data_IF_442861384676
#
_entry.id   IF_442861384676
#
_cell.length_a   1.000
_cell.length_b   1.000
_cell.length_c   1.000
_cell.angle_alpha   90.00
_cell.angle_beta   90.00
_cell.angle_gamma   90.00
#
_symmetry.space_group_name_H-M   'P 1'
#
loop_
_entity.id
_entity.type
_entity.pdbx_description
1 polymer ?
#
# COMPACT_ATOMS: atom_id res chain seq x y z
N UNK A 1 17.88 -7.31 19.10
CA UNK A 1 17.03 -6.16 19.75
C UNK A 1 16.28 -5.28 18.63
N UNK A 2 14.79 -5.13 18.59
CA UNK A 2 14.43 -4.68 17.66
C UNK A 2 14.46 -3.03 17.79
N UNK A 3 14.48 -2.38 16.85
CA UNK A 3 14.23 -2.85 15.42
C UNK A 3 15.34 -3.21 14.78
N UNK A 4 15.13 -4.00 13.70
CA UNK A 4 16.12 -5.45 12.87
C UNK A 4 17.02 -4.08 12.19
N UNK A 5 18.43 -4.33 11.86
CA UNK A 5 18.95 -3.86 11.11
C UNK A 5 18.74 -3.90 9.64
N UNK A 6 18.08 -2.72 9.06
CA UNK A 6 18.11 -3.16 7.36
C UNK A 6 18.66 -4.26 6.89
N UNK A 7 19.54 -4.40 6.88
CA UNK A 7 20.24 -5.13 6.13
C UNK A 7 19.32 -6.97 6.07
N UNK A 8 18.59 -7.35 7.53
CA UNK A 8 17.93 -8.41 7.27
C UNK A 8 16.59 -8.52 6.47
N UNK A 9 15.83 -7.24 6.42
CA UNK A 9 15.10 -6.63 5.43
C UNK A 9 15.41 -7.07 3.74
N UNK A 10 16.76 -6.58 3.65
CA UNK A 10 17.21 -6.75 2.46
C UNK A 10 17.50 -8.14 2.17
N UNK A 11 18.06 -9.18 2.76
CA UNK A 11 17.97 -10.54 2.90
C UNK A 11 16.36 -10.74 2.72
N UNK A 12 15.19 -10.75 3.41
CA UNK A 12 13.94 -11.10 3.24
C UNK A 12 13.66 -11.14 1.62
N UNK A 13 14.15 -9.39 1.07
CA UNK A 13 14.21 -9.43 -0.49
C UNK A 13 14.42 -10.41 -1.28
N UNK A 14 16.01 -10.70 -1.12
CA UNK A 14 16.19 -11.80 -1.86
C UNK A 14 15.81 -13.41 -1.56
N UNK A 15 15.35 -13.28 -0.34
CA UNK A 15 14.30 -14.80 -0.07
C UNK A 15 13.17 -14.97 -0.82
N UNK A 16 12.13 -13.83 -1.09
CA UNK A 16 11.23 -14.21 -1.55
C UNK A 16 11.31 -13.79 -3.12
N UNK A 17 12.05 -12.73 -3.12
CA UNK A 17 12.78 -12.89 -4.82
C UNK A 17 13.03 -14.50 -5.73
N UNK A 18 14.15 -15.09 -4.56
CA UNK A 18 14.23 -16.96 -4.77
C UNK A 18 13.39 -17.84 -4.83
N UNK A 19 11.87 -17.37 -3.93
CA UNK A 19 10.69 -18.21 -3.84
C UNK A 19 9.43 -17.70 -4.66
N UNK A 20 9.83 -16.91 -6.32
CA UNK A 20 9.12 -16.28 -7.07
C UNK A 20 8.28 -15.82 -6.64
N UNK A 21 8.01 -14.97 -5.48
CA UNK A 21 6.89 -13.98 -5.09
C UNK A 21 6.66 -13.00 -6.39
N UNK A 22 5.93 -12.75 -6.72
CA UNK A 22 5.24 -11.24 -6.88
C UNK A 22 5.56 -9.98 -6.65
N UNK A 23 4.73 -10.21 -5.73
CA UNK A 23 4.81 -8.51 -5.10
C UNK A 23 5.03 -8.23 -3.29
N UNK A 24 5.71 -8.06 -2.97
CA UNK A 24 6.38 -7.83 -1.45
C UNK A 24 5.48 -6.86 -0.96
N UNK A 25 4.44 -6.79 -0.04
CA UNK A 25 4.70 -5.70 1.15
C UNK A 25 4.69 -5.72 2.44
N UNK A 26 5.33 -4.47 2.28
CA UNK A 26 5.69 -4.00 3.87
C UNK A 26 4.80 -3.26 4.97
N UNK A 27 4.41 -4.26 5.63
CA UNK A 27 3.42 -3.65 6.92
C UNK A 27 4.71 -3.29 7.71
N UNK A 28 5.46 -3.18 7.64
CA UNK A 28 6.32 -2.55 9.09
C UNK A 28 6.90 -1.11 7.81
N UNK A 29 6.90 -0.10 8.77
CA UNK A 29 6.96 1.44 8.38
C UNK A 29 8.73 1.19 8.80
N UNK A 30 9.41 2.57 8.23
CA UNK A 30 10.91 2.68 8.37
C UNK A 30 10.73 4.14 8.48
N UNK A 31 9.98 4.99 9.28
CA UNK A 31 9.98 6.97 9.56
C UNK A 31 11.40 6.74 9.71
N UNK A 32 12.03 6.09 10.38
CA UNK A 32 13.68 6.73 10.85
C UNK A 32 14.67 5.85 10.12
N UNK A 33 15.83 6.72 10.32
CA UNK A 33 17.32 5.81 9.23
C UNK A 33 17.73 4.84 10.19
N UNK A 34 17.86 3.52 9.58
CA UNK A 34 18.85 2.68 10.41
C UNK A 34 20.42 3.15 10.90
N UNK A 35 20.52 2.90 12.23
CA UNK A 35 21.07 3.21 13.49
C UNK A 35 22.58 2.56 12.87
N UNK A 36 22.85 1.30 11.85
CA UNK A 36 23.44 0.42 11.90
C UNK A 36 23.82 0.70 10.05
N UNK A 37 23.31 2.00 9.70
CA UNK A 37 23.80 2.36 7.91
C UNK A 37 23.56 1.56 7.18
N UNK A 38 22.40 0.47 7.54
CA UNK A 38 21.82 -0.19 6.07
C UNK A 38 20.96 -0.08 5.45
N UNK A 39 20.36 1.39 5.30
CA UNK A 39 19.59 2.07 4.51
C UNK A 39 19.72 1.63 3.01
N UNK A 40 21.09 2.30 2.74
CA UNK A 40 21.40 2.56 1.46
C UNK A 40 21.38 0.97 0.84
N UNK A 41 22.11 0.00 1.28
CA UNK A 41 21.99 -1.73 1.26
C UNK A 41 20.55 -1.87 0.59
N UNK A 42 19.59 -1.46 1.52
CA UNK A 42 18.29 -1.96 1.68
C UNK A 42 17.44 -1.50 0.54
N UNK A 43 17.73 -0.01 0.13
CA UNK A 43 17.25 0.70 -1.02
C UNK A 43 17.98 -0.13 -2.85
N UNK A 44 19.34 0.05 -2.60
CA UNK A 44 19.95 -0.36 -3.59
C UNK A 44 18.79 -1.63 -4.12
N UNK A 45 18.74 -3.09 -3.32
CA UNK A 45 18.19 -4.51 -3.45
C UNK A 45 16.45 -3.49 -3.72
N UNK A 46 16.15 -3.25 -3.22
CA UNK A 46 14.67 -2.69 -3.50
C UNK A 46 14.95 -2.27 -4.89
N UNK A 47 15.48 -1.51 -5.46
CA UNK A 47 15.73 -0.84 -6.68
C UNK A 47 16.10 -1.67 -7.83
N UNK A 48 17.48 -2.69 -7.23
CA UNK A 48 17.41 -3.56 -8.45
C UNK A 48 16.50 -4.81 -8.90
N UNK A 49 15.88 -4.76 -7.70
CA UNK A 49 14.43 -6.30 -8.04
C UNK A 49 13.47 -5.12 -8.95
N UNK A 50 14.11 -4.03 -9.14
CA UNK A 50 12.79 -3.31 -9.84
C UNK A 50 13.38 -3.24 -11.70
N UNK A 51 14.88 -3.39 -11.67
CA UNK A 51 15.54 -3.81 -13.22
C UNK A 51 15.50 -5.34 -13.53
N UNK A 52 15.35 -5.61 -14.42
CA UNK A 52 15.01 -7.13 -15.07
C UNK A 52 16.75 -7.36 -15.25
N UNK A 53 17.56 -7.91 -14.58
CA UNK A 53 18.67 -8.56 -14.10
C UNK A 53 18.49 -9.53 -15.79
N UNK A 54 19.38 -8.74 -16.76
CA UNK A 54 19.17 -9.47 -18.03
C UNK A 54 19.79 -11.08 -17.78
N UNK A 55 18.53 -11.70 -18.87
CA UNK A 55 19.00 -13.18 -19.10
C UNK A 55 18.53 -14.25 -18.72
N UNK A 56 17.89 -13.98 -17.60
CA UNK A 56 16.89 -15.42 -17.43
C UNK A 56 15.29 -15.46 -16.83
N UNK A 57 14.14 -16.17 -17.46
CA UNK A 57 13.11 -15.69 -17.05
C UNK A 57 12.54 -16.52 -16.43
N UNK A 58 13.04 -15.45 -15.18
CA UNK A 58 12.85 -15.73 -13.72
C UNK A 58 11.55 -14.58 -14.11
N UNK A 59 10.58 -14.34 -13.51
CA UNK A 59 9.50 -13.62 -13.13
C UNK A 59 10.33 -13.09 -11.65
N UNK A 60 10.46 -11.83 -11.93
CA UNK A 60 11.09 -11.30 -10.87
C UNK A 60 10.06 -10.84 -10.09
N UNK A 61 10.74 -11.05 -8.97
CA UNK A 61 9.79 -9.77 -7.77
C UNK A 61 10.10 -8.73 -8.25
N UNK A 62 9.43 -7.92 -8.93
CA UNK A 62 9.58 -6.88 -9.77
C UNK A 62 8.80 -5.69 -8.33
N UNK A 63 8.40 -5.96 -7.22
CA UNK A 63 7.43 -4.64 -7.00
C UNK A 63 7.86 -4.84 -5.67
N UNK A 64 7.89 -3.80 -4.83
CA UNK A 64 8.01 -2.98 -3.50
C UNK A 64 7.02 -2.43 -3.26
N UNK A 65 6.23 -2.59 -1.96
CA UNK A 65 5.06 -1.68 -2.17
C UNK A 65 5.01 -1.23 0.08
N UNK A 66 5.05 0.08 0.17
CA UNK A 66 5.89 0.07 1.86
C UNK A 66 4.51 0.76 2.24
N UNK A 67 3.83 0.20 3.58
CA UNK A 67 2.82 0.98 4.07
C UNK A 67 3.37 2.51 4.37
N UNK A 68 1.80 2.72 4.98
CA UNK A 68 2.12 4.60 5.06
C UNK A 68 1.45 4.97 6.22
N UNK A 69 1.30 5.27 7.58
CA UNK A 69 0.08 5.12 8.46
C UNK A 69 -0.57 6.42 8.55
N UNK A 70 -1.58 6.43 8.82
CA UNK A 70 -1.93 8.01 9.25
C UNK A 70 -2.09 8.33 10.53
N UNK A 71 -1.95 9.62 10.81
CA UNK A 71 -1.36 10.73 11.75
C UNK A 71 -2.16 12.02 12.24
N UNK A 72 -2.43 12.46 13.36
CA UNK A 72 -2.68 13.87 13.39
C UNK A 72 -1.21 14.49 14.22
N UNK A 73 -0.15 14.41 13.90
CA UNK A 73 0.75 14.80 14.35
C UNK A 73 2.15 14.30 12.97
N UNK A 74 1.68 13.74 11.63
CA UNK A 74 2.70 12.99 10.85
C UNK A 74 3.31 14.58 10.08
N UNK A 75 4.29 14.02 9.33
CA UNK A 75 5.21 14.57 8.83
C UNK A 75 4.20 14.33 7.33
N UNK A 76 4.05 15.51 6.42
CA UNK A 76 3.66 15.32 4.78
C UNK A 76 4.87 14.76 3.86
N UNK A 77 3.47 14.15 3.03
CA UNK A 77 4.68 12.56 1.80
C UNK A 77 5.45 13.68 1.19
N UNK A 78 6.28 13.54 1.02
CA UNK A 78 7.80 13.73 0.08
C UNK A 78 7.32 13.16 -1.31
N UNK A 79 7.02 11.52 -1.20
CA UNK A 79 7.50 10.95 -2.09
C UNK A 79 6.43 10.92 -3.70
N UNK A 80 6.67 10.26 -5.20
CA UNK A 80 6.50 10.43 -6.08
C UNK A 80 4.51 9.97 -5.54
N UNK A 81 3.97 11.19 -6.41
CA UNK A 81 2.20 10.65 -6.11
C UNK A 81 1.89 9.34 -7.12
N UNK A 82 0.75 8.58 -6.79
CA UNK A 82 0.17 7.71 -7.64
C UNK A 82 -0.85 8.48 -8.60
N UNK A 83 -1.23 8.49 -9.38
CA UNK A 83 -2.48 9.12 -10.11
C UNK A 83 -3.72 8.27 -9.68
N UNK A 84 -4.31 8.99 -9.37
CA UNK A 84 -6.02 8.82 -9.10
C UNK A 84 -6.75 9.32 -9.91
N UNK A 85 -7.70 8.35 -10.42
CA UNK A 85 -8.61 8.47 -11.21
C UNK A 85 -10.12 9.18 -10.68
N UNK A 86 -10.86 9.89 -10.86
CA UNK A 86 -12.08 10.41 -9.97
C UNK A 86 -13.02 10.32 -11.54
N UNK A 87 -14.25 9.35 -11.21
CA UNK A 87 -15.39 9.27 -12.14
C UNK A 87 -16.62 9.78 -11.42
N UNK A 88 -17.34 10.84 -11.88
CA UNK A 88 -18.67 10.69 -11.78
C UNK A 88 -19.09 12.09 -11.19
N UNK A 89 -20.29 12.77 -10.30
CA UNK A 89 -20.59 13.81 -10.42
C UNK A 89 -19.51 14.57 -9.19
N UNK A 90 -19.12 14.22 -8.31
CA UNK A 90 -18.52 14.80 -7.24
C UNK A 90 -17.36 14.58 -6.83
N UNK A 91 -16.27 15.05 -6.85
CA UNK A 91 -14.81 14.99 -5.80
C UNK A 91 -14.94 13.73 -5.03
N UNK A 92 -14.41 12.99 -5.26
CA UNK A 92 -14.00 11.91 -4.39
C UNK A 92 -13.73 12.52 -2.56
N UNK A 93 -12.77 13.24 -2.82
CA UNK A 93 -12.52 13.95 -1.38
C UNK A 93 -13.68 14.43 -0.36
N UNK A 94 -15.04 14.50 -1.24
CA UNK A 94 -15.41 15.17 -0.42
C UNK A 94 -15.98 14.17 0.29
N UNK A 95 -16.12 12.60 -0.04
CA UNK A 95 -17.00 11.54 0.86
C UNK A 95 -15.78 10.92 1.55
N UNK A 96 -14.59 10.27 0.93
CA UNK A 96 -13.64 9.78 1.56
C UNK A 96 -13.39 10.28 2.84
N UNK A 97 -12.78 9.30 3.83
CA UNK A 97 -12.10 9.97 4.99
C UNK A 97 -10.61 10.52 4.95
N UNK A 98 -11.11 11.70 5.92
CA UNK A 98 -10.17 12.87 6.44
C UNK A 98 -9.26 12.22 7.05
N UNK A 99 -7.79 12.68 6.39
CA UNK A 99 -6.79 12.43 7.37
C UNK A 99 -5.92 14.00 7.76
N UNK A 100 -5.08 14.56 8.33
CA UNK A 100 -4.22 15.73 8.50
C UNK A 100 -2.80 15.42 7.74
N UNK A 101 -2.56 14.60 8.25
CA UNK A 101 -1.15 13.92 8.02
C UNK A 101 -1.15 12.44 7.74
N UNK A 102 0.73 12.08 7.18
CA UNK A 102 0.95 10.72 7.26
C UNK A 102 2.14 10.63 8.05
N UNK A 103 2.55 9.34 8.28
CA UNK A 103 3.39 9.37 9.35
C UNK A 103 4.27 8.33 7.29
N UNK A 104 5.05 8.63 7.12
CA UNK A 104 5.99 8.20 5.48
C UNK A 104 7.57 7.53 6.29
N UNK A 105 7.98 6.88 5.36
CA UNK A 105 9.19 6.56 5.39
C UNK A 105 10.26 7.28 4.96
N UNK A 106 11.39 6.71 5.03
CA UNK A 106 12.50 7.75 4.95
C UNK A 106 12.61 7.90 3.49
N UNK A 107 12.94 8.95 2.77
CA UNK A 107 13.01 9.23 1.78
C UNK A 107 13.41 8.84 0.65
N UNK A 108 14.79 7.95 1.13
CA UNK A 108 15.31 7.13 0.36
C UNK A 108 14.52 5.84 -0.08
N UNK A 109 13.94 5.37 0.73
CA UNK A 109 13.25 4.02 0.64
C UNK A 109 11.79 4.50 0.04
N UNK A 110 11.21 5.32 0.20
CA UNK A 110 10.13 5.49 -0.88
C UNK A 110 10.33 6.54 -2.53
N UNK A 111 11.45 6.64 -2.51
CA UNK A 111 12.07 6.43 -3.69
C UNK A 111 12.16 5.75 -4.91
N UNK A 112 12.73 4.40 -4.22
CA UNK A 112 12.71 3.32 -4.59
C UNK A 112 11.80 2.56 -5.00
N UNK A 113 10.29 2.19 -4.41
CA UNK A 113 9.84 1.10 -3.87
C UNK A 113 9.02 1.87 -5.16
N UNK A 114 7.88 0.92 -5.88
CA UNK A 114 7.02 0.68 -6.63
C UNK A 114 5.64 1.10 -6.45
N UNK A 115 5.25 0.84 -4.93
CA UNK A 115 3.95 1.72 -4.36
C UNK A 115 3.86 2.17 -2.73
N UNK A 116 3.11 3.06 -2.72
CA UNK A 116 2.91 3.35 -1.33
C UNK A 116 1.23 3.07 -0.59
N UNK A 117 1.11 2.54 0.20
CA UNK A 117 -0.68 2.27 0.59
C UNK A 117 -0.33 2.87 2.15
N UNK A 118 -1.70 3.23 2.43
CA UNK A 118 -2.15 3.61 3.67
C UNK A 118 -2.74 2.80 4.28
N UNK A 119 -1.92 2.23 5.63
CA UNK A 119 -2.97 1.47 6.74
C UNK A 119 -3.60 2.51 7.49
N UNK A 120 -4.36 2.20 7.28
CA UNK A 120 -5.74 3.26 7.96
C UNK A 120 -6.93 2.31 8.68
N UNK A 121 -7.59 2.28 9.91
CA UNK A 121 -8.68 1.60 10.36
C UNK A 121 -9.39 2.97 10.83
N UNK A 122 -10.71 2.93 10.84
CA UNK A 122 -11.96 3.01 10.95
C UNK A 122 -12.67 1.97 11.71
N UNK A 123 -12.44 2.42 12.65
CA UNK A 123 -12.93 1.10 14.21
C UNK A 123 -14.74 2.31 14.64
N UNK A 124 -15.52 1.40 14.48
CA UNK A 124 -16.61 1.61 14.60
C UNK A 124 -17.03 1.88 16.33
N UNK A 125 -18.26 2.48 16.55
CA UNK A 125 -18.21 3.12 18.36
C UNK A 125 -17.90 1.94 18.93
N UNK A 126 -18.12 0.51 18.87
CA UNK A 126 -17.81 -0.72 19.44
C UNK A 126 -16.50 -0.81 19.38
N UNK A 127 -15.68 -0.23 18.80
CA UNK A 127 -14.23 -0.41 18.51
C UNK A 127 -13.69 -2.01 17.79
N UNK A 128 -14.94 -2.31 17.69
CA UNK A 128 -14.44 -3.46 16.26
C UNK A 128 -14.29 -2.80 15.45
N UNK A 129 -13.30 -3.28 14.27
CA UNK A 129 -13.23 -3.10 13.01
C UNK A 129 -13.64 -4.09 11.58
N UNK A 130 -14.63 -3.92 11.39
CA UNK A 130 -15.77 -4.46 10.82
C UNK A 130 -15.07 -3.98 9.01
N UNK A 131 -14.54 -2.91 8.80
CA UNK A 131 -14.71 -2.20 7.69
C UNK A 131 -13.17 -1.98 7.28
N UNK A 132 -13.07 -1.52 6.12
CA UNK A 132 -11.87 -1.44 5.58
C UNK A 132 -11.64 0.10 4.35
N UNK A 133 -11.45 1.25 4.86
CA UNK A 133 -11.34 2.23 3.65
C UNK A 133 -10.27 2.23 2.74
N UNK A 134 -10.62 1.80 1.31
CA UNK A 134 -9.99 1.29 0.06
C UNK A 134 -9.44 2.61 -0.31
N UNK A 135 -9.69 3.80 0.11
CA UNK A 135 -8.35 4.98 0.02
C UNK A 135 -9.44 6.12 0.64
N UNK A 136 -8.67 7.03 1.03
CA UNK A 136 -8.35 8.15 2.28
C UNK A 136 -7.97 9.44 1.77
N UNK A 137 -7.98 10.72 1.60
CA UNK A 137 -7.78 11.72 1.04
C UNK A 137 -6.59 12.42 2.95
N UNK A 138 -5.83 12.99 2.41
CA UNK A 138 -4.90 13.31 2.90
C UNK A 138 -4.45 14.55 2.74
N UNK A 139 -4.90 15.76 3.43
CA UNK A 139 -5.35 17.36 3.07
C UNK A 139 -6.40 17.47 1.53
N UNK A 140 -5.56 17.40 0.46
CA UNK A 140 -6.29 17.59 -1.01
C UNK A 140 -6.45 16.68 -1.74
N UNK A 141 -5.41 15.45 -1.53
CA UNK A 141 -4.55 14.38 -2.25
C UNK A 141 -5.55 12.91 -1.63
N UNK A 142 -5.81 12.00 -2.66
CA UNK A 142 -6.10 10.75 -2.61
C UNK A 142 -5.10 10.39 -2.16
N UNK A 143 -5.05 8.46 -1.45
CA UNK A 143 -3.98 8.11 -1.23
C UNK A 143 -4.95 6.36 -1.52
N UNK A 144 -4.44 5.58 -2.07
CA UNK A 144 -4.57 4.43 -1.63
C UNK A 144 -4.33 3.60 -0.53
N UNK A 145 -5.47 2.67 -0.05
CA UNK A 145 -5.32 1.91 1.02
C UNK A 145 -3.99 0.97 0.79
N UNK A 146 -3.46 0.13 1.64
CA UNK A 146 -2.48 -0.58 1.21
C UNK A 146 -2.62 -1.80 0.28
N UNK A 147 -4.26 -2.70 0.98
CA UNK A 147 -4.60 -3.56 -0.49
C UNK A 147 -4.73 -3.11 -1.80
N UNK A 148 -5.09 -1.96 -2.32
CA UNK A 148 -5.44 -1.38 -2.99
C UNK A 148 -4.50 -1.31 -3.74
N UNK A 149 -2.97 -0.53 -3.41
CA UNK A 149 -1.66 -0.11 -3.67
C UNK A 149 -1.52 -1.71 -4.13
N UNK A 150 -1.29 -2.94 -3.38
CA UNK A 150 -0.87 -3.86 -3.81
C UNK A 150 -1.40 -4.63 -5.08
N UNK A 151 -2.92 -4.42 -5.34
CA UNK A 151 -3.16 -4.86 -6.35
C UNK A 151 -3.38 -4.28 -7.81
N UNK A 152 -2.80 -2.67 -7.50
CA UNK A 152 -2.52 -1.88 -8.25
C UNK A 152 -0.63 -2.23 -8.88
N UNK A 153 0.02 -2.85 -8.09
CA UNK A 153 1.29 -2.90 -8.63
C UNK A 153 1.55 -4.10 -8.99
N UNK A 154 0.56 -5.17 -8.20
CA UNK A 154 0.74 -6.57 -9.13
C UNK A 154 0.26 -6.62 -10.47
N UNK A 155 -0.43 -5.71 -10.75
CA UNK A 155 -0.96 -5.77 -12.15
C UNK A 155 -0.53 -4.86 -13.23
N UNK A 156 0.65 -3.90 -12.55
CA UNK A 156 1.42 -2.84 -13.29
C UNK A 156 0.89 -1.76 -13.44
N UNK A 157 -0.31 -1.50 -12.75
CA UNK A 157 -1.32 -0.52 -13.29
C UNK A 157 -0.06 1.21 -12.65
N UNK A 158 -0.67 2.09 -13.78
CA UNK A 158 -0.03 3.15 -13.12
C UNK A 158 -0.87 4.01 -12.06
N UNK A 159 -2.67 3.83 -12.53
CA UNK A 159 -3.52 4.64 -11.48
C UNK A 159 -4.38 3.71 -11.05
N UNK A 160 -5.27 3.93 -9.80
CA UNK A 160 -6.25 3.15 -9.45
C UNK A 160 -7.55 4.09 -9.64
N UNK A 161 -8.91 3.99 -9.70
CA UNK A 161 -9.68 4.96 -9.75
C UNK A 161 -11.12 4.35 -8.88
N UNK A 162 -11.55 5.88 -8.88
CA UNK A 162 -12.99 6.19 -7.87
C UNK A 162 -13.92 6.34 -8.36
N UNK A 163 -14.63 5.95 -8.19
CA UNK A 163 -16.22 6.13 -8.64
C UNK A 163 -17.12 6.80 -7.70
N UNK A 164 -17.80 7.91 -7.97
CA UNK A 164 -18.57 8.68 -7.25
C UNK A 164 -20.14 8.86 -7.51
N UNK A 165 -21.10 8.70 -6.88
CA UNK A 165 -22.14 9.42 -7.38
C UNK A 165 -22.59 10.78 -6.32
N UNK A 166 -24.06 10.90 -6.31
CA UNK A 166 -24.18 12.41 -5.82
C UNK A 166 -24.91 11.71 -4.24
N UNK A 167 -24.56 10.44 -3.91
CA UNK A 167 -24.78 9.77 -2.45
C UNK A 167 -23.35 9.46 -1.66
N UNK A 168 -22.55 9.29 -2.66
CA UNK A 168 -21.22 8.54 -2.08
C UNK A 168 -20.17 8.15 -2.92
N UNK A 169 -19.27 7.63 -2.63
CA UNK A 169 -17.99 6.56 -3.42
C UNK A 169 -19.04 5.19 -3.66
N UNK A 170 -19.39 5.10 -5.16
CA UNK A 170 -19.73 3.45 -5.38
C UNK A 170 -18.74 2.51 -5.18
N UNK A 171 -17.67 2.87 -5.88
CA UNK A 171 -16.68 1.36 -5.89
C UNK A 171 -15.59 2.07 -6.54
N UNK A 172 -14.33 1.03 -6.49
CA UNK A 172 -12.77 1.40 -6.04
C UNK A 172 -12.42 0.62 -7.20
N UNK A 173 -11.44 0.53 -8.16
CA UNK A 173 -11.17 0.02 -9.28
C UNK A 173 -9.48 -0.18 -9.39
N UNK A 174 -9.15 -1.26 -9.38
CA UNK A 174 -7.72 -1.19 -10.21
C UNK A 174 -8.03 -2.15 -11.76
N UNK A 175 -7.48 -1.82 -13.01
CA UNK A 175 -7.52 -2.42 -13.82
C UNK A 175 -7.05 -3.97 -13.86
N UNK A 176 -7.64 -4.90 -14.33
CA UNK A 176 -7.32 -6.50 -14.19
C UNK A 176 -7.87 -6.94 -12.94
N UNK A 177 -9.23 -6.29 -11.98
CA UNK A 177 -9.11 -6.57 -11.16
C UNK A 177 -11.24 -6.41 -11.41
N UNK A 178 -11.37 -7.14 -10.41
CA UNK A 178 -13.18 -6.36 -10.54
C UNK A 178 -13.37 -5.86 -9.69
N UNK A 179 -13.71 -4.56 -9.93
CA UNK A 179 -14.35 -3.12 -8.71
C UNK A 179 -14.81 -3.58 -7.96
N UNK A 180 -14.10 -3.23 -6.49
CA UNK A 180 -14.73 -3.36 -5.25
C UNK A 180 -15.94 -2.21 -4.67
N UNK A 181 -16.92 -2.77 -4.55
CA UNK A 181 -18.44 -2.18 -4.04
C UNK A 181 -18.22 -1.70 -3.04
N UNK A 182 -18.15 -0.40 -2.71
CA UNK A 182 -18.38 0.25 -1.18
C UNK A 182 -19.41 1.08 -0.79
N UNK A 183 -19.05 1.13 0.85
CA UNK A 183 -19.70 2.30 1.09
C UNK A 183 -19.78 3.54 1.02
N UNK A 184 -20.82 4.71 1.36
CA UNK A 184 -20.87 5.97 0.35
C UNK A 184 -19.56 6.79 1.21
N UNK A 185 -18.52 5.90 2.12
CA UNK A 185 -17.40 7.03 2.73
C UNK A 185 -15.99 5.96 2.03
N UNK A 186 -16.48 5.18 1.17
CA UNK A 186 -15.03 4.49 0.51
C UNK A 186 -14.69 3.60 1.66
N UNK A 187 -15.26 3.01 2.39
CA UNK A 187 -14.93 2.05 2.85
C UNK A 187 -15.60 0.65 2.62
N UNK A 188 -14.92 -0.61 2.34
CA UNK A 188 -15.35 -1.92 1.92
C UNK A 188 -15.86 -3.11 3.10
N UNK A 189 -16.32 -3.54 3.24
CA UNK A 189 -16.82 -4.79 4.62
C UNK A 189 -15.68 -5.53 4.67
N UNK A 190 -15.01 -6.30 5.89
CA UNK A 190 -14.13 -7.13 5.47
C UNK A 190 -14.44 -8.36 5.56
N UNK A 191 -14.38 -9.14 5.01
CA UNK A 191 -14.97 -10.70 4.50
C UNK A 191 -13.77 -11.57 5.77
N UNK A 192 -14.46 -11.91 6.78
CA UNK A 192 -13.78 -12.58 7.34
C UNK A 192 -13.93 -14.16 7.57
N UNK A 193 -13.07 -14.80 6.75
CA UNK A 193 -13.41 -16.66 6.65
C UNK A 193 -13.39 -17.50 8.13
N UNK A 194 -14.25 -18.03 8.11
CA UNK A 194 -14.30 -18.85 9.26
C UNK A 194 -13.92 -20.07 9.05
N UNK A 195 -13.36 -20.59 8.11
CA UNK A 195 -12.43 -21.85 8.15
C UNK A 195 -11.18 -21.31 8.37
N UNK A 196 -11.20 -22.16 9.71
CA UNK A 196 -9.73 -22.39 10.61
C UNK A 196 -9.34 -23.92 10.16
N UNK A 197 -10.33 -24.55 8.97
CA UNK A 197 -10.30 -25.67 8.83
C UNK A 197 -9.18 -25.60 7.23
N UNK A 198 -8.03 -26.16 7.33
CA UNK A 198 -6.93 -26.39 6.42
C UNK A 198 -6.20 -25.04 5.43
N UNK A 199 -5.20 -24.63 6.42
CA UNK A 199 -4.06 -24.51 5.87
C UNK A 199 -3.32 -25.28 6.09
N UNK A 200 -2.84 -26.49 4.70
CA UNK A 200 -1.73 -27.02 4.97
C UNK A 200 -0.78 -26.30 4.39
N UNK A 201 0.57 -26.19 5.82
CA UNK A 201 1.21 -25.73 5.20
C UNK A 201 2.35 -27.48 4.24
N UNK A 202 2.34 -26.54 2.88
CA UNK A 202 3.01 -27.57 1.92
C UNK A 202 4.02 -26.70 1.54
#
# INVERSE_FOLDING_TARGET
QYPWPRQYYAQMVIDVANANGGVLGWTIMFPETDRFKGDEIFANLLMENKVNVSGARRNPINFNVLSQATSTRGIKTTGPHIGTGTIGPVPAKDYLLKWPNLVTNIPLLEAVVNGKGVTASAPQPDNQTRTYPLAITVGDRLYPSFAIEMLRVSKGQKSYMVKTSDIGIQEVAVKGYEPIITQPDGTAYIRFNNIFEEIEYT
#
